data_IF_886396772034
#
_entry.id   IF_886396772034
#
_cell.length_a   1.000
_cell.length_b   1.000
_cell.length_c   1.000
_cell.angle_alpha   90.00
_cell.angle_beta   90.00
_cell.angle_gamma   90.00
#
_symmetry.space_group_name_H-M   'P 1'
#
loop_
_entity.id
_entity.type
_entity.pdbx_description
1 polymer ?
#
# COMPACT_ATOMS: atom_id res chain seq x y z
N UNK A 1 4.62 -7.19 13.56
CA UNK A 1 3.57 -7.07 14.70
C UNK A 1 2.04 -6.86 14.08
N UNK A 2 1.81 -6.10 13.00
CA UNK A 2 0.69 -6.64 12.74
C UNK A 2 0.03 -7.48 11.65
N UNK A 3 -1.26 -8.63 11.30
CA UNK A 3 -1.00 -8.70 10.39
C UNK A 3 -0.46 -7.89 8.86
N UNK A 4 -0.10 -8.88 8.00
CA UNK A 4 0.14 -8.26 6.82
C UNK A 4 -1.08 -8.26 5.49
N UNK A 5 -2.20 -8.63 5.85
CA UNK A 5 -3.80 -8.75 5.65
C UNK A 5 -4.20 -9.53 5.60
N UNK A 6 -5.62 -9.33 5.06
CA UNK A 6 -7.00 -9.53 5.60
C UNK A 6 -7.42 -10.30 4.56
N UNK A 7 -8.08 -11.45 4.28
CA UNK A 7 -8.90 -12.51 3.31
C UNK A 7 -9.93 -11.72 3.99
N UNK A 8 -11.48 -11.41 2.76
CA UNK A 8 -12.84 -11.25 3.05
C UNK A 8 -13.26 -11.80 1.66
N UNK A 9 -13.97 -12.94 1.88
CA UNK A 9 -14.97 -13.83 0.94
C UNK A 9 -16.29 -12.19 0.78
N UNK A 10 -16.40 -12.42 -1.08
CA UNK A 10 -17.77 -11.64 -1.74
C UNK A 10 -17.95 -12.25 -2.76
N UNK A 11 -19.36 -12.88 -1.95
CA UNK A 11 -20.22 -13.84 -3.73
C UNK A 11 -19.30 -14.92 -4.10
N UNK A 12 -18.31 -15.92 -3.12
CA UNK A 12 -17.33 -16.76 -3.44
C UNK A 12 -15.96 -16.63 -3.41
N UNK A 13 -15.86 -15.05 -4.05
CA UNK A 13 -14.37 -14.29 -4.51
C UNK A 13 -14.05 -14.43 -3.40
N UNK A 14 -12.64 -14.83 -2.79
CA UNK A 14 -11.64 -14.44 -2.23
C UNK A 14 -10.37 -13.40 -2.29
N UNK A 15 -10.87 -12.02 -1.54
CA UNK A 15 -10.19 -11.38 -2.06
C UNK A 15 -9.61 -10.40 -0.68
N UNK A 16 -7.79 -10.15 -0.94
CA UNK A 16 -7.19 -9.67 -0.19
C UNK A 16 -6.80 -8.79 0.14
N UNK A 17 -6.95 -7.82 1.05
CA UNK A 17 -6.57 -6.75 1.33
C UNK A 17 -5.47 -6.30 2.19
N UNK A 18 -4.43 -5.82 1.42
CA UNK A 18 -3.19 -5.25 1.92
C UNK A 18 -3.08 -4.48 2.31
N UNK A 19 -2.36 -4.27 3.59
CA UNK A 19 -2.23 -2.84 4.72
C UNK A 19 -0.77 -2.39 4.32
N UNK A 20 -0.53 -1.32 4.03
CA UNK A 20 1.00 -0.84 4.29
C UNK A 20 1.17 0.15 4.86
N UNK A 21 2.59 0.29 5.50
CA UNK A 21 2.77 1.92 5.78
C UNK A 21 3.50 2.55 5.11
N UNK A 22 3.89 4.02 5.09
CA UNK A 22 4.95 5.03 4.09
C UNK A 22 6.04 4.40 5.01
N UNK A 23 7.05 3.95 4.20
CA UNK A 23 8.75 4.12 4.13
C UNK A 23 9.06 5.18 4.51
N UNK A 24 8.73 6.15 4.35
CA UNK A 24 8.93 7.47 5.01
C UNK A 24 8.57 7.97 6.28
N UNK A 25 7.59 7.12 6.69
CA UNK A 25 7.08 7.07 8.39
C UNK A 25 8.59 8.12 9.54
N UNK A 26 9.87 7.49 9.39
CA UNK A 26 10.60 7.66 10.56
C UNK A 26 11.20 9.04 9.86
N UNK A 27 11.06 9.99 9.24
CA UNK A 27 10.40 10.94 8.71
C UNK A 27 9.79 12.26 9.42
N UNK A 28 8.65 11.53 9.64
CA UNK A 28 7.26 12.21 10.41
C UNK A 28 6.81 12.08 11.73
N UNK A 29 7.32 10.78 12.04
CA UNK A 29 7.21 10.94 13.64
C UNK A 29 8.32 10.77 14.87
N UNK A 30 7.90 10.69 15.65
CA UNK A 30 8.59 10.50 16.99
C UNK A 30 9.45 9.49 17.07
N UNK A 31 10.51 9.69 16.60
CA UNK A 31 11.46 8.60 16.83
C UNK A 31 11.76 7.61 18.17
N UNK A 32 11.41 8.52 18.98
CA UNK A 32 11.03 7.56 20.26
C UNK A 32 9.79 6.74 20.39
N UNK A 33 8.65 6.83 19.42
CA UNK A 33 7.73 6.07 19.32
C UNK A 33 7.81 4.53 18.42
N UNK A 34 9.17 4.42 17.61
CA UNK A 34 9.56 3.82 16.33
C UNK A 34 10.38 3.04 16.92
N UNK A 35 11.18 3.12 17.67
CA UNK A 35 12.86 2.93 17.80
C UNK A 35 13.40 1.54 17.69
N UNK A 36 12.07 0.83 17.52
CA UNK A 36 11.94 -0.72 17.75
C UNK A 36 11.59 -1.54 16.54
N UNK A 37 10.88 -0.84 15.09
CA UNK A 37 10.48 -1.04 13.88
C UNK A 37 11.57 -0.51 12.95
N UNK A 38 10.87 -1.29 11.82
CA UNK A 38 11.32 -0.66 10.38
C UNK A 38 10.09 -0.58 9.70
N UNK A 39 10.61 0.19 8.75
CA UNK A 39 9.24 0.86 7.83
C UNK A 39 10.01 0.30 6.89
N UNK A 40 9.89 -0.83 5.81
CA UNK A 40 9.89 -1.37 4.47
C UNK A 40 9.27 -0.78 3.49
N UNK A 41 9.99 -0.28 2.04
CA UNK A 41 9.22 -0.40 1.19
C UNK A 41 8.11 -0.87 0.35
N UNK A 42 7.10 0.00 0.14
CA UNK A 42 5.66 -0.35 -0.16
C UNK A 42 5.58 -1.36 -1.19
N UNK A 43 6.21 -1.47 -2.60
CA UNK A 43 6.04 -2.36 -3.83
C UNK A 43 6.92 -3.70 -3.13
N UNK A 44 8.23 -3.24 -2.53
CA UNK A 44 8.78 -4.60 -2.33
C UNK A 44 7.28 -5.67 -1.36
N UNK A 45 7.13 -4.60 -0.80
CA UNK A 45 6.41 -5.53 0.48
C UNK A 45 5.29 -6.39 0.20
N UNK A 46 4.42 -5.69 -1.29
CA UNK A 46 3.39 -6.41 -1.37
C UNK A 46 3.50 -7.45 -2.55
N UNK A 47 5.10 -7.36 -3.16
CA UNK A 47 5.39 -8.09 -4.19
C UNK A 47 5.79 -9.34 -3.59
N UNK A 48 6.62 -9.13 -2.37
CA UNK A 48 6.83 -10.58 -1.77
C UNK A 48 5.56 -11.10 -1.56
N UNK A 49 4.50 -10.55 -0.96
CA UNK A 49 3.75 -11.50 -0.54
C UNK A 49 2.43 -12.15 -1.78
N UNK A 50 2.42 -11.44 -2.87
CA UNK A 50 1.69 -12.32 -3.84
C UNK A 50 2.09 -13.61 -4.21
N UNK A 51 3.41 -14.46 -4.25
CA UNK A 51 3.39 -15.91 -4.62
C UNK A 51 2.57 -16.42 -3.41
N UNK A 52 2.59 -16.14 -2.41
CA UNK A 52 1.62 -16.40 -1.10
C UNK A 52 -0.23 -16.38 -1.39
N UNK A 53 -0.15 -15.46 -1.47
CA UNK A 53 -1.67 -15.04 -1.97
C UNK A 53 -2.41 -16.01 -3.04
N UNK A 54 -1.42 -15.91 -3.85
CA UNK A 54 -1.68 -16.92 -4.91
C UNK A 54 -1.46 -18.42 -5.31
N UNK A 55 -0.61 -19.02 -4.10
CA UNK A 55 -0.85 -20.22 -3.99
C UNK A 55 -2.19 -20.71 -2.76
N UNK A 56 -2.73 -19.40 -2.26
CA UNK A 56 -3.86 -19.73 -1.49
C UNK A 56 -5.21 -19.57 -2.43
N UNK A 57 -4.88 -19.79 -3.97
CA UNK A 57 -6.11 -19.53 -4.67
C UNK A 57 -6.57 -18.14 -5.09
N UNK A 58 -5.70 -17.13 -4.69
CA UNK A 58 -6.48 -15.59 -4.51
C UNK A 58 -5.56 -14.40 -5.42
N UNK A 59 -7.15 -14.21 -6.44
CA UNK A 59 -6.42 -13.67 -7.51
C UNK A 59 -6.85 -12.33 -7.60
N UNK A 60 -7.96 -11.82 -6.69
CA UNK A 60 -8.49 -10.69 -6.41
C UNK A 60 -7.60 -9.83 -5.32
N UNK A 61 -6.85 -8.42 -5.23
CA UNK A 61 -5.79 -8.92 -4.70
C UNK A 61 -5.82 -6.79 -4.31
N UNK A 62 -6.45 -6.58 -2.96
CA UNK A 62 -6.67 -4.78 -2.47
C UNK A 62 -5.86 -4.65 -1.95
N UNK A 63 -4.59 -2.84 -2.27
CA UNK A 63 -4.04 -2.38 -1.60
C UNK A 63 -4.32 -1.39 -0.61
N UNK A 64 -4.25 -1.33 0.44
CA UNK A 64 -4.84 -0.09 1.19
C UNK A 64 -3.35 0.78 1.24
N UNK A 65 -2.85 1.58 0.97
CA UNK A 65 -2.10 2.55 1.14
C UNK A 65 -2.33 3.79 1.44
N UNK A 66 -1.54 4.54 1.92
CA UNK A 66 -1.32 5.85 2.55
C UNK A 66 -0.12 6.43 1.95
N UNK A 67 -0.35 6.38 0.98
CA UNK A 67 0.50 7.28 -0.13
C UNK A 67 0.01 7.86 -1.41
N UNK A 68 0.89 9.22 -1.71
CA UNK A 68 0.17 10.61 -2.61
C UNK A 68 0.43 10.11 -4.01
N UNK A 69 0.23 10.98 -4.89
CA UNK A 69 0.10 11.67 -6.27
C UNK A 69 -0.37 13.24 -6.05
N UNK A 70 0.75 14.00 -6.19
CA UNK A 70 0.05 15.62 -6.91
C UNK A 70 -0.26 15.60 -8.11
N UNK A 71 -1.03 16.22 -8.89
CA UNK A 71 -1.18 16.77 -10.45
C UNK A 71 -0.97 17.50 -10.41
N UNK A 72 0.13 18.42 -11.73
CA UNK A 72 -0.33 19.58 -12.23
C UNK A 72 -0.99 20.24 -12.26
N UNK A 73 -2.71 19.91 -12.41
CA UNK A 73 -3.55 20.46 -12.40
C UNK A 73 -4.56 21.20 -11.20
N UNK A 74 -5.47 22.09 -11.40
CA UNK A 74 -5.68 22.65 -10.10
C UNK A 74 -6.93 21.27 -9.68
N UNK A 75 -7.41 21.76 -8.37
CA UNK A 75 -8.61 20.97 -7.81
C UNK A 75 -9.82 20.99 -8.31
N UNK A 76 -10.31 19.85 -8.59
CA UNK A 76 -11.44 19.74 -9.01
C UNK A 76 -11.96 20.01 -10.74
N UNK A 77 -10.37 19.06 -11.26
CA UNK A 77 -10.06 19.11 -12.89
C UNK A 77 -10.61 17.54 -13.13
N UNK A 78 -11.28 17.51 -14.59
CA UNK A 78 -11.55 15.94 -15.02
C UNK A 78 -10.37 15.30 -15.28
N UNK A 79 -9.59 15.89 -15.22
CA UNK A 79 -7.44 15.05 -15.57
C UNK A 79 -7.31 15.28 -14.72
N UNK A 80 -6.18 14.15 -14.49
CA UNK A 80 -4.83 14.31 -13.41
C UNK A 80 -3.70 14.46 -13.98
N UNK A 81 -3.54 15.25 -14.92
CA UNK A 81 -2.53 15.61 -15.77
C UNK A 81 -1.22 15.94 -15.36
N UNK A 82 0.16 15.53 -15.50
CA UNK A 82 1.42 15.38 -15.48
C UNK A 82 1.46 15.33 -13.75
N UNK A 83 0.61 14.14 -13.39
CA UNK A 83 0.64 13.30 -12.08
C UNK A 83 1.90 12.83 -11.68
N UNK A 84 2.21 13.31 -10.01
CA UNK A 84 4.18 13.06 -9.96
C UNK A 84 3.94 12.31 -8.92
N UNK A 85 5.01 11.76 -8.09
CA UNK A 85 5.07 11.28 -6.72
C UNK A 85 5.06 10.13 -6.12
N UNK A 86 5.29 9.34 -5.35
CA UNK A 86 5.84 8.20 -4.82
C UNK A 86 4.72 6.87 -4.96
N UNK A 87 3.20 7.09 -4.92
CA UNK A 87 2.50 6.00 -5.31
C UNK A 87 2.99 5.56 -6.96
N UNK A 88 3.80 6.39 -8.21
CA UNK A 88 3.38 5.77 -8.98
C UNK A 88 5.04 4.59 -9.65
N UNK A 89 4.91 4.54 -8.48
CA UNK A 89 6.31 3.80 -8.54
C UNK A 89 5.86 2.38 -7.33
N UNK A 90 4.79 2.02 -6.36
CA UNK A 90 3.61 1.09 -5.83
C UNK A 90 3.24 -0.03 -7.01
#
# INVERSE_FOLDING_TARGET
IFPAYKVKTYGGIPVAFIGLTLKATPSIVSAAGIKDVEFRDEADTVNALIPELKKQGIEAIVVVVHEGAAPSTKLNQKTCDGLSGPILGI
#
